data_IF_380774676377
#
_entry.id   IF_380774676377
#
_cell.length_a   1.000
_cell.length_b   1.000
_cell.length_c   1.000
_cell.angle_alpha   90.00
_cell.angle_beta   90.00
_cell.angle_gamma   90.00
#
_symmetry.space_group_name_H-M   'P 1'
#
loop_
_entity.id
_entity.type
_entity.pdbx_description
1 polymer ?
#
# COMPACT_ATOMS: atom_id res chain seq x y z
N UNK A 1 7.68 -7.81 10.46
CA UNK A 1 8.24 -7.70 9.38
C UNK A 1 8.48 -6.36 8.60
N UNK A 2 9.38 -5.70 8.63
CA UNK A 2 9.71 -4.34 8.65
C UNK A 2 10.70 -3.67 8.04
N UNK A 3 11.63 -4.54 7.87
CA UNK A 3 13.26 -4.71 7.24
C UNK A 3 13.37 -3.67 6.09
N UNK A 4 12.22 -3.66 4.90
CA UNK A 4 12.71 -2.96 3.53
C UNK A 4 13.05 -1.38 3.98
N UNK A 5 12.50 -0.86 5.17
CA UNK A 5 12.52 0.46 5.01
C UNK A 5 13.95 0.81 5.59
N UNK A 6 14.16 0.13 7.00
CA UNK A 6 15.85 0.08 7.35
C UNK A 6 16.79 -0.17 6.21
N UNK A 7 16.47 -1.61 5.68
CA UNK A 7 17.73 -1.99 4.40
C UNK A 7 17.77 -1.43 3.45
N UNK A 8 16.79 -0.31 3.14
CA UNK A 8 17.02 0.53 1.92
C UNK A 8 17.57 1.68 2.35
N UNK A 9 18.61 1.94 3.84
CA UNK A 9 18.91 2.90 3.89
C UNK A 9 17.86 4.22 4.19
N UNK A 10 16.31 3.47 4.49
CA UNK A 10 15.43 4.76 4.47
C UNK A 10 14.69 5.62 2.84
N UNK A 11 15.20 4.96 1.64
CA UNK A 11 15.30 5.76 0.82
C UNK A 11 13.44 4.78 0.24
N UNK A 12 13.27 3.73 0.83
CA UNK A 12 11.93 3.44 0.47
C UNK A 12 10.80 3.88 1.18
N UNK A 13 9.87 4.58 0.57
CA UNK A 13 8.78 4.97 1.43
C UNK A 13 7.54 4.93 1.31
N UNK A 14 7.36 4.01 0.86
CA UNK A 14 5.93 3.32 0.34
C UNK A 14 6.31 1.33 0.19
N UNK A 15 5.94 1.00 1.11
CA UNK A 15 5.60 -0.55 0.69
C UNK A 15 4.72 -1.39 0.84
N UNK A 16 4.08 -1.88 -0.95
CA UNK A 16 3.20 -2.77 -1.08
C UNK A 16 3.14 -3.93 -1.20
N UNK A 17 2.46 -4.34 0.46
CA UNK A 17 2.60 -6.30 0.29
C UNK A 17 1.39 -6.79 -0.38
N UNK A 18 1.63 -7.69 -1.56
CA UNK A 18 0.36 -8.55 -1.81
C UNK A 18 0.43 -10.23 -0.74
N UNK A 19 -0.59 -10.53 -0.08
CA UNK A 19 -0.54 -11.93 0.19
C UNK A 19 -1.36 -12.96 -0.52
N UNK A 20 -1.57 -14.41 -1.11
CA UNK A 20 -2.49 -14.64 -1.61
C UNK A 20 -2.33 -15.50 -1.46
N UNK A 21 -3.66 -16.06 -1.15
CA UNK A 21 -4.32 -17.44 -0.02
C UNK A 21 -5.18 -18.34 -1.49
N UNK A 22 -4.17 -19.11 -2.10
CA UNK A 22 -4.84 -19.89 -3.34
C UNK A 22 -6.40 -20.67 -2.90
N UNK A 23 -5.97 -21.25 -1.49
CA UNK A 23 -7.21 -22.13 -0.97
C UNK A 23 -8.34 -21.36 -1.19
N UNK A 24 -8.75 -20.29 -0.58
CA UNK A 24 -9.51 -19.53 -0.21
C UNK A 24 -9.56 -18.36 -1.23
N UNK A 25 -9.15 -18.18 -2.03
CA UNK A 25 -9.04 -17.18 -3.04
C UNK A 25 -8.93 -16.08 -3.15
N UNK A 26 -8.24 -15.22 -2.10
CA UNK A 26 -8.45 -14.47 -1.24
C UNK A 26 -7.03 -13.80 -1.55
N UNK A 27 -7.08 -12.08 -1.77
CA UNK A 27 -5.91 -11.37 -1.89
C UNK A 27 -5.73 -10.57 -0.65
N UNK A 28 -4.94 -10.33 0.19
CA UNK A 28 -4.68 -9.57 1.01
C UNK A 28 -3.75 -8.62 0.50
N UNK A 29 -3.63 -7.27 0.44
CA UNK A 29 -3.03 -6.31 -0.11
C UNK A 29 -2.88 -4.93 0.99
N UNK A 30 -1.31 -4.76 1.97
CA UNK A 30 -0.80 -4.17 3.04
C UNK A 30 -0.36 -2.85 2.23
N UNK A 31 -0.65 -1.48 2.50
CA UNK A 31 0.16 -0.64 2.41
C UNK A 31 0.61 0.14 3.71
N UNK A 32 2.16 -0.19 3.84
CA UNK A 32 3.03 0.31 4.74
C UNK A 32 3.97 1.62 4.17
N UNK A 33 3.60 2.56 4.99
CA UNK A 33 4.49 3.86 4.75
C UNK A 33 5.51 3.91 6.17
N UNK A 34 6.38 4.70 5.88
CA UNK A 34 6.90 5.51 6.82
C UNK A 34 7.01 6.96 7.65
N UNK A 35 6.83 6.92 8.87
CA UNK A 35 6.06 8.32 9.24
C UNK A 35 7.37 8.41 10.29
N UNK A 36 7.55 9.34 10.44
CA UNK A 36 8.35 10.71 11.62
C UNK A 36 7.30 10.44 12.87
N UNK A 37 7.75 9.64 13.80
CA UNK A 37 6.95 10.12 15.07
C UNK A 37 7.38 11.02 15.73
N UNK A 38 6.95 12.48 15.56
CA UNK A 38 6.75 13.50 16.59
C UNK A 38 6.47 13.54 17.70
N UNK A 39 7.33 13.48 19.12
CA UNK A 39 6.44 13.50 20.38
C UNK A 39 5.36 14.69 20.31
N UNK A 40 4.32 14.49 20.10
CA UNK A 40 3.25 15.52 19.95
C UNK A 40 3.28 16.93 19.54
N UNK A 41 2.54 17.41 18.69
CA UNK A 41 2.71 18.74 18.03
C UNK A 41 2.69 18.61 16.45
N UNK A 42 1.42 19.82 16.02
CA UNK A 42 1.46 19.54 14.88
C UNK A 42 2.67 19.95 13.99
N UNK A 43 3.52 19.62 13.32
CA UNK A 43 4.67 19.83 13.03
C UNK A 43 4.57 20.01 11.47
N UNK A 44 4.59 21.33 10.65
CA UNK A 44 5.07 20.77 9.64
C UNK A 44 6.20 20.51 8.71
N UNK A 45 5.91 19.79 7.69
CA UNK A 45 7.49 18.92 7.35
C UNK A 45 8.45 18.88 6.73
N UNK A 46 8.34 20.49 6.66
CA UNK A 46 9.55 21.06 6.51
C UNK A 46 10.79 21.16 7.43
N UNK A 47 9.77 21.48 9.00
CA UNK A 47 10.47 21.26 10.44
C UNK A 47 11.14 20.11 10.88
N UNK A 48 9.76 18.82 10.41
CA UNK A 48 10.10 17.36 10.23
C UNK A 48 11.73 16.72 9.94
N UNK A 49 11.77 17.31 8.93
CA UNK A 49 12.91 17.08 7.92
C UNK A 49 14.13 17.69 8.89
N UNK A 50 14.28 18.73 9.58
CA UNK A 50 15.11 19.54 10.64
C UNK A 50 14.95 18.43 11.58
N UNK A 51 14.11 17.88 12.31
CA UNK A 51 14.09 17.04 13.47
C UNK A 51 14.78 15.90 13.15
N UNK A 52 14.26 15.07 11.78
CA UNK A 52 14.92 14.13 11.70
C UNK A 52 16.67 14.20 11.88
N UNK A 53 16.97 14.64 11.32
CA UNK A 53 18.56 15.20 11.73
C UNK A 53 18.73 15.11 13.24
N UNK A 54 17.67 15.32 14.26
CA UNK A 54 17.88 15.70 15.50
C UNK A 54 17.78 14.58 16.38
N UNK A 55 16.69 14.04 16.28
CA UNK A 55 16.25 12.76 16.90
C UNK A 55 15.08 12.02 16.73
N UNK A 56 14.48 12.25 15.16
CA UNK A 56 13.10 11.55 14.76
C UNK A 56 13.39 10.17 14.73
N UNK A 57 12.71 9.21 15.69
CA UNK A 57 12.58 7.78 14.91
C UNK A 57 11.57 7.83 13.96
N UNK A 58 12.12 6.67 12.67
CA UNK A 58 11.15 6.47 11.17
C UNK A 58 10.63 5.47 11.92
N UNK A 59 9.46 5.29 12.03
CA UNK A 59 8.77 4.03 12.20
C UNK A 59 7.62 3.47 10.85
N UNK A 60 7.65 2.55 10.67
CA UNK A 60 7.08 1.90 9.36
C UNK A 60 5.34 1.60 9.91
N UNK A 61 4.59 2.27 9.58
CA UNK A 61 2.97 2.71 9.81
C UNK A 61 2.18 1.61 8.52
N UNK A 62 1.71 0.42 8.95
CA UNK A 62 0.60 -0.09 8.24
C UNK A 62 -0.47 1.12 7.93
N UNK A 63 -0.74 1.63 6.72
CA UNK A 63 -2.09 2.79 6.33
C UNK A 63 -2.93 1.93 6.05
N UNK A 64 -2.74 0.84 5.42
CA UNK A 64 -4.02 0.34 4.86
C UNK A 64 -4.07 -1.41 4.55
N UNK A 65 -4.91 -1.36 4.46
CA UNK A 65 -5.11 -3.34 4.35
C UNK A 65 -6.35 -4.00 3.55
N UNK A 66 -6.36 -4.08 2.37
CA UNK A 66 -7.23 -4.34 1.14
C UNK A 66 -6.95 -5.88 1.10
N UNK A 67 -8.57 -6.56 1.60
CA UNK A 67 -9.12 -7.72 1.08
C UNK A 67 -9.92 -7.77 0.07
N UNK A 68 -9.22 -8.51 -1.06
CA UNK A 68 -9.86 -8.72 -2.23
C UNK A 68 -10.63 -10.41 -2.41
N UNK A 69 -11.67 -10.39 -2.41
CA UNK A 69 -12.44 -12.14 -2.11
C UNK A 69 -13.35 -12.43 -3.93
N UNK A 70 -13.10 -13.24 -3.97
CA UNK A 70 -13.79 -14.06 -4.98
C UNK A 70 -15.21 -13.95 -4.39
N UNK A 71 -16.10 -13.48 -5.54
CA UNK A 71 -18.01 -13.80 -4.79
C UNK A 71 -18.21 -14.98 -5.87
N UNK A 72 -18.16 -15.89 -5.13
CA UNK A 72 -19.19 -16.93 -5.45
C UNK A 72 -20.59 -16.79 -6.38
N UNK A 73 -20.98 -15.60 -5.80
CA UNK A 73 -22.94 -15.75 -6.19
C UNK A 73 -23.08 -15.22 -7.86
N UNK A 74 -21.75 -14.33 -8.36
CA UNK A 74 -22.10 -13.88 -9.43
C UNK A 74 -21.20 -14.90 -10.85
N UNK A 75 -21.92 -14.62 -12.01
CA UNK A 75 -21.55 -15.14 -12.78
C UNK A 75 -21.92 -13.92 -14.34
N UNK A 76 -20.40 -13.67 -14.84
CA UNK A 76 -19.52 -13.71 -14.61
C UNK A 76 -18.73 -13.73 -13.34
N UNK A 77 -17.92 -14.36 -13.20
CA UNK A 77 -16.83 -13.99 -11.74
C UNK A 77 -16.59 -12.50 -11.37
N UNK A 78 -17.36 -11.97 -9.88
CA UNK A 78 -16.09 -11.09 -9.87
C UNK A 78 -15.55 -11.06 -8.40
N UNK A 79 -15.02 -9.93 -7.91
CA UNK A 79 -14.23 -9.42 -7.26
C UNK A 79 -14.72 -8.74 -6.13
N UNK A 80 -15.31 -8.60 -4.59
CA UNK A 80 -15.22 -7.74 -3.67
C UNK A 80 -13.95 -7.07 -2.97
N UNK A 81 -14.17 -5.45 -3.11
CA UNK A 81 -12.68 -4.96 -3.05
C UNK A 81 -12.94 -4.01 -1.65
N UNK A 82 -12.31 -4.41 -0.20
CA UNK A 82 -12.70 -3.86 1.07
C UNK A 82 -11.99 -2.60 0.94
N UNK A 83 -12.61 -1.33 1.91
CA UNK A 83 -11.61 -0.91 2.06
C UNK A 83 -10.87 0.42 1.00
N UNK A 84 -11.92 0.22 -0.23
CA UNK A 84 -11.47 1.38 -1.63
C UNK A 84 -10.51 1.31 -2.31
N UNK A 85 -9.85 1.91 -2.80
CA UNK A 85 -8.95 2.36 -3.94
C UNK A 85 -7.47 2.54 -3.06
N UNK A 86 -7.00 2.07 -3.49
CA UNK A 86 -5.24 1.74 -3.17
C UNK A 86 -4.64 3.21 -3.63
N UNK A 87 -4.56 4.04 -2.69
CA UNK A 87 -4.01 5.44 -3.02
C UNK A 87 -2.42 5.63 -2.39
N UNK A 88 -1.67 5.52 -3.08
CA UNK A 88 0.04 6.08 -3.21
C UNK A 88 0.17 7.75 -2.99
N UNK A 89 0.32 7.86 -1.93
CA UNK A 89 0.63 9.76 -1.73
C UNK A 89 1.83 10.27 -2.72
N UNK A 90 1.45 10.77 -3.38
CA UNK A 90 3.32 11.51 -3.86
C UNK A 90 3.83 12.36 -3.56
N UNK A 91 3.54 13.14 -2.63
CA UNK A 91 4.08 13.48 -1.59
C UNK A 91 5.25 12.80 -0.45
N UNK A 92 5.64 11.48 -0.39
CA UNK A 92 6.09 10.82 -0.15
C UNK A 92 7.19 10.21 -1.03
N UNK A 93 6.98 10.41 -2.03
CA UNK A 93 7.44 9.88 -3.29
C UNK A 93 8.76 10.78 -4.08
N UNK A 94 8.00 12.18 -3.93
CA UNK A 94 8.56 13.68 -4.62
C UNK A 94 7.43 14.60 -4.08
N UNK A 95 8.55 15.55 -4.34
CA UNK A 95 7.50 17.43 -4.14
C UNK A 95 6.52 17.49 -5.36
N UNK A 96 5.71 17.40 -5.38
CA UNK A 96 4.61 17.20 -6.59
C UNK A 96 4.37 18.75 -7.02
N UNK A 97 4.86 18.38 -8.73
CA UNK A 97 4.42 19.60 -9.55
C UNK A 97 3.10 19.95 -9.96
N UNK A 98 2.73 21.18 -10.75
CA UNK A 98 1.31 20.96 -10.48
C UNK A 98 0.14 20.67 -11.22
N UNK A 99 1.24 19.24 -12.13
CA UNK A 99 0.09 18.24 -12.61
C UNK A 99 0.11 16.82 -11.89
N UNK A 100 1.03 16.99 -11.24
CA UNK A 100 1.92 15.56 -10.11
C UNK A 100 0.76 15.77 -9.28
N UNK A 101 0.16 14.24 -9.13
CA UNK A 101 -0.86 13.53 -8.19
C UNK A 101 -0.48 11.93 -7.42
N UNK A 102 -1.30 12.19 -6.68
CA UNK A 102 -1.41 10.31 -5.94
C UNK A 102 -1.53 9.45 -6.95
N UNK A 103 -1.06 8.69 -6.88
CA UNK A 103 -1.09 7.49 -8.14
C UNK A 103 -2.18 6.61 -7.28
N UNK A 104 -3.45 6.50 -7.77
CA UNK A 104 -5.00 5.97 -7.45
C UNK A 104 -4.98 4.54 -8.10
N UNK A 105 -4.79 3.54 -7.45
CA UNK A 105 -5.58 1.94 -7.72
C UNK A 105 -6.93 1.86 -7.54
N UNK A 106 -8.00 2.36 -8.18
CA UNK A 106 -8.99 2.14 -8.19
C UNK A 106 -9.75 0.80 -8.07
N UNK A 107 -10.88 0.56 -7.61
CA UNK A 107 -11.31 -0.88 -7.45
C UNK A 107 -11.54 -1.47 -8.26
N UNK A 108 -11.74 -0.79 -9.22
CA UNK A 108 -11.79 -1.71 -10.54
C UNK A 108 -10.19 -2.23 -11.40
N UNK A 109 -8.92 -1.20 -11.26
CA UNK A 109 -7.78 -1.89 -11.58
C UNK A 109 -7.52 -2.86 -10.72
N UNK A 110 -7.78 -2.98 -9.53
CA UNK A 110 -7.39 -3.84 -7.79
C UNK A 110 -8.21 -5.63 -8.03
N UNK A 111 -9.81 -5.18 -9.11
CA UNK A 111 -10.26 -6.45 -9.81
C UNK A 111 -9.64 -6.90 -10.95
N UNK A 112 -9.39 -6.08 -11.84
CA UNK A 112 -8.67 -6.52 -13.07
C UNK A 112 -6.90 -7.21 -12.69
N UNK A 113 -6.77 -6.51 -12.01
CA UNK A 113 -4.90 -7.29 -10.85
C UNK A 113 -5.68 -8.85 -10.49
N UNK A 114 -6.58 -9.13 -9.77
CA UNK A 114 -6.95 -9.81 -9.03
C UNK A 114 -7.20 -10.96 -10.30
N UNK A 115 -8.61 -10.87 -11.27
CA UNK A 115 -8.27 -11.51 -12.42
C UNK A 115 -6.69 -11.94 -13.31
N UNK A 116 -6.15 -11.24 -13.38
CA UNK A 116 -4.89 -11.64 -13.91
C UNK A 116 -4.34 -12.56 -13.30
N UNK A 117 -4.13 -12.28 -11.42
CA UNK A 117 -2.87 -12.85 -11.26
C UNK A 117 -3.50 -14.61 -10.88
N UNK A 118 -5.07 -15.02 -11.00
CA UNK A 118 -5.52 -16.30 -10.71
C UNK A 118 -5.68 -16.73 -11.89
N UNK A 119 -5.39 -16.10 -13.01
CA UNK A 119 -5.06 -16.71 -14.70
C UNK A 119 -4.36 -16.91 -15.11
N UNK A 120 -2.94 -16.71 -14.14
CA UNK A 120 -1.65 -17.16 -14.25
C UNK A 120 -1.12 -17.91 -13.27
N UNK A 121 -1.62 -18.77 -12.57
CA UNK A 121 -1.57 -19.32 -11.61
C UNK A 121 -1.90 -21.05 -11.78
N UNK A 122 -1.10 -21.95 -11.79
CA UNK A 122 -1.53 -23.26 -12.24
C UNK A 122 -2.69 -23.73 -11.55
N UNK A 123 -3.53 -24.31 -12.27
CA UNK A 123 -4.70 -25.06 -11.52
C UNK A 123 -4.35 -26.41 -11.20
N UNK A 124 -3.86 -26.33 -9.71
CA UNK A 124 -3.33 -27.87 -8.74
C UNK A 124 -4.63 -28.17 -9.31
N UNK A 125 -4.96 -29.09 -10.03
CA UNK A 125 -5.89 -30.50 -10.05
C UNK A 125 -5.72 -31.35 -9.05
#
# INVERSE_FOLDING_TARGET
>A
MQWWFQASNHEVKIVILAKFDAQQHHILLEKWEEEISSPQGAITRSRAAATLQQNGVLNPVKRQSITIARDETTNPVSYNVTRGALILGFRLLCDPGPQEGDFVLSIQNLQLYTEKVWAELPRSD
#
